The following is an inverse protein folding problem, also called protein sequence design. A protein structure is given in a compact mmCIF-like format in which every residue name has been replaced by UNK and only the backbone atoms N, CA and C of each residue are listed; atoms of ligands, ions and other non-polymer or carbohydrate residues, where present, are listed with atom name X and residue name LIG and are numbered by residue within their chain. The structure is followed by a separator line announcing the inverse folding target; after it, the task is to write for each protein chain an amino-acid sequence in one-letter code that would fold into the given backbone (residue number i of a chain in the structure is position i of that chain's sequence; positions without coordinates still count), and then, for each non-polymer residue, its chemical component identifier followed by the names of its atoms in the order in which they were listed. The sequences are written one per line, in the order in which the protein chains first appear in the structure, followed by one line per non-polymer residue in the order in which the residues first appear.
data_IF_149206054290
#
_entry.id   IF_149206054290
#
_cell.length_a   1.000
_cell.length_b   1.000
_cell.length_c   1.000
_cell.angle_alpha   90.00
_cell.angle_beta   90.00
_cell.angle_gamma   90.00
#
_symmetry.space_group_name_H-M   'P 1'
#
loop_
_entity.id
_entity.type
_entity.pdbx_description
1 polymer ?
#
# COMPACT_ATOMS: atom_id res chain seq x y z
N UNK A 1 5.70 -11.82 -5.21
CA UNK A 1 5.21 -13.19 -6.07
C UNK A 1 3.89 -13.90 -5.04
N UNK A 2 3.84 -13.33 -3.91
CA UNK A 2 3.22 -14.04 -2.96
C UNK A 2 1.64 -13.25 -2.82
N UNK A 3 1.95 -11.88 -2.73
CA UNK A 3 0.57 -11.14 -2.95
C UNK A 3 0.13 -10.85 -4.58
N UNK A 4 0.69 -11.43 -5.44
CA UNK A 4 -0.12 -11.58 -7.03
C UNK A 4 -1.11 -12.39 -6.03
N UNK A 5 -0.57 -13.86 -5.97
CA UNK A 5 -1.07 -15.27 -5.69
C UNK A 5 -2.70 -14.79 -4.58
N UNK A 6 -2.43 -13.94 -3.34
CA UNK A 6 -2.86 -13.23 -2.78
C UNK A 6 -4.46 -12.90 -3.44
N UNK A 7 -3.79 -11.69 -4.32
CA UNK A 7 -4.82 -10.85 -5.26
C UNK A 7 -5.43 -11.42 -6.37
N UNK A 8 -5.19 -12.78 -7.28
CA UNK A 8 -5.80 -13.71 -7.84
C UNK A 8 -7.09 -14.24 -6.97
N UNK A 9 -6.52 -14.97 -5.80
CA UNK A 9 -7.34 -15.61 -4.83
C UNK A 9 -8.44 -14.22 -4.20
N UNK A 10 -8.03 -13.31 -4.19
CA UNK A 10 -9.57 -12.41 -3.74
C UNK A 10 -10.00 -12.18 -4.76
N UNK A 11 -9.70 -11.94 -6.02
CA UNK A 11 -10.63 -11.58 -7.11
C UNK A 11 -11.66 -12.53 -7.41
N UNK A 12 -10.81 -14.22 -7.41
CA UNK A 12 -11.50 -15.07 -7.68
C UNK A 12 -12.84 -15.64 -6.73
N UNK A 13 -12.79 -15.14 -5.31
CA UNK A 13 -13.80 -15.50 -4.59
C UNK A 13 -14.75 -14.20 -4.99
N UNK A 14 -14.85 -13.11 -5.56
CA UNK A 14 -15.61 -12.15 -6.32
C UNK A 14 -16.01 -12.81 -7.49
N UNK A 15 -15.79 -13.84 -8.38
CA UNK A 15 -15.95 -14.59 -9.46
C UNK A 15 -15.39 -13.50 -10.46
N UNK A 16 -14.23 -13.24 -10.36
CA UNK A 16 -13.72 -12.32 -11.10
C UNK A 16 -12.51 -13.25 -11.54
N UNK A 17 -12.41 -13.54 -13.09
CA UNK A 17 -10.87 -14.37 -13.79
C UNK A 17 -9.71 -12.78 -14.01
N UNK A 18 -8.83 -13.49 -13.31
CA UNK A 18 -7.29 -13.00 -13.73
C UNK A 18 -7.08 -12.65 -15.09
N UNK A 19 -7.50 -12.29 -16.36
CA UNK A 19 -6.72 -12.34 -17.47
C UNK A 19 -4.91 -12.70 -17.90
N UNK A 20 -4.45 -11.59 -17.20
CA UNK A 20 -2.92 -11.71 -17.69
C UNK A 20 -2.47 -10.79 -16.54
N UNK A 21 -1.27 -11.36 -15.50
CA UNK A 21 -0.81 -10.51 -14.68
C UNK A 21 0.58 -10.30 -15.60
N UNK A 22 1.06 -8.70 -15.72
CA UNK A 22 1.86 -8.30 -16.33
C UNK A 22 3.19 -7.34 -15.14
N UNK A 23 4.59 -7.35 -15.36
CA UNK A 23 4.97 -7.91 -15.76
C UNK A 23 5.52 -9.39 -15.89
N UNK A 24 5.10 -9.87 -14.85
CA UNK A 24 5.31 -11.10 -13.91
C UNK A 24 5.03 -12.40 -14.59
N UNK A 25 5.55 -12.59 -14.65
CA UNK A 25 5.39 -14.46 -15.72
C UNK A 25 5.23 -14.19 -17.06
N UNK A 26 4.63 -12.85 -17.39
CA UNK A 26 3.82 -13.16 -18.93
C UNK A 26 4.84 -12.90 -20.33
N UNK A 27 4.18 -13.54 -20.73
CA UNK A 27 5.14 -13.35 -22.61
C UNK A 27 4.44 -12.49 -23.26
N UNK A 28 5.33 -12.22 -24.40
CA UNK A 28 4.89 -11.28 -25.78
C UNK A 28 3.67 -11.28 -26.01
N UNK A 29 3.07 -12.44 -26.24
CA UNK A 29 1.77 -13.19 -26.87
C UNK A 29 0.54 -12.85 -25.44
N UNK A 30 1.10 -13.14 -24.26
CA UNK A 30 0.13 -12.82 -23.20
C UNK A 30 -0.54 -10.78 -23.10
N UNK A 31 0.65 -10.19 -22.91
CA UNK A 31 0.12 -9.01 -23.40
C UNK A 31 -0.52 -8.21 -24.20
N UNK A 32 -0.66 -9.19 -25.54
CA UNK A 32 -1.99 -8.81 -26.82
C UNK A 32 -3.28 -9.29 -26.41
N UNK A 33 -3.51 -10.12 -24.91
CA UNK A 33 -4.52 -9.83 -24.44
C UNK A 33 -5.41 -8.76 -23.34
N UNK A 34 -4.21 -7.77 -22.92
CA UNK A 34 -4.52 -7.26 -21.95
C UNK A 34 -5.89 -6.42 -22.10
N UNK A 35 -6.06 -5.85 -23.25
CA UNK A 35 -7.19 -4.88 -23.90
C UNK A 35 -8.70 -5.86 -24.17
N UNK A 36 -8.01 -7.60 -23.74
CA UNK A 36 -9.14 -8.01 -23.71
C UNK A 36 -9.87 -8.06 -22.63
N UNK A 37 -9.58 -7.58 -21.70
CA UNK A 37 -10.03 -7.73 -19.97
C UNK A 37 -10.98 -6.22 -19.66
N UNK A 38 -11.90 -6.49 -18.77
CA UNK A 38 -13.10 -5.70 -18.84
C UNK A 38 -12.97 -4.04 -17.91
N UNK A 39 -11.23 -4.62 -17.24
CA UNK A 39 -10.18 -3.76 -15.95
C UNK A 39 -8.78 -4.18 -15.30
N UNK A 40 -8.47 -2.81 -15.23
CA UNK A 40 -7.17 -3.34 -14.67
C UNK A 40 -7.08 -2.68 -13.63
N UNK A 41 -6.55 -3.90 -12.86
CA UNK A 41 -5.78 -3.66 -11.55
C UNK A 41 -4.16 -3.08 -11.46
N UNK A 42 -3.96 -1.99 -10.83
CA UNK A 42 -2.95 -1.46 -10.87
C UNK A 42 -2.26 -1.55 -9.29
N UNK A 43 -1.39 -2.46 -8.75
CA UNK A 43 -0.51 -3.14 -7.43
C UNK A 43 0.54 -1.95 -7.48
N UNK A 44 1.24 -1.35 -8.29
CA UNK A 44 2.39 -0.69 -8.85
C UNK A 44 2.34 0.53 -9.35
N UNK A 45 1.48 1.40 -9.07
CA UNK A 45 1.44 3.04 -9.54
C UNK A 45 2.29 3.28 -9.91
N UNK A 46 3.84 3.43 -9.39
CA UNK A 46 5.15 3.99 -9.56
C UNK A 46 5.73 3.56 -11.05
N UNK A 47 5.15 2.99 -11.15
CA UNK A 47 6.01 1.99 -12.53
C UNK A 47 4.54 1.97 -13.30
N UNK A 48 3.62 1.56 -12.90
CA UNK A 48 2.53 0.86 -14.18
C UNK A 48 1.39 2.66 -14.60
N UNK A 49 1.12 3.26 -13.49
CA UNK A 49 0.97 4.43 -14.27
C UNK A 49 0.24 5.09 -15.83
N UNK A 50 1.39 5.42 -16.21
CA UNK A 50 1.34 5.61 -17.35
C UNK A 50 0.73 4.17 -18.40
N UNK A 51 1.29 3.06 -18.40
CA UNK A 51 0.43 2.14 -19.15
C UNK A 51 -1.12 2.23 -18.39
N UNK A 52 -1.60 2.12 -17.26
CA UNK A 52 -2.86 1.61 -17.34
C UNK A 52 -3.45 2.99 -17.72
N UNK A 53 -3.09 4.69 -17.50
CA UNK A 53 -3.69 5.37 -18.22
C UNK A 53 -3.78 5.85 -19.67
N UNK A 54 -2.82 4.87 -20.25
CA UNK A 54 -2.96 4.62 -21.92
C UNK A 54 -4.09 3.58 -21.75
N UNK A 55 -4.12 2.64 -21.35
CA UNK A 55 -4.93 1.67 -21.80
C UNK A 55 -6.42 2.46 -21.36
N UNK A 56 -6.58 2.96 -20.42
CA UNK A 56 -7.91 3.33 -19.85
C UNK A 56 -8.28 4.36 -20.80
N UNK A 57 -7.83 5.31 -21.70
CA UNK A 57 -7.92 6.37 -22.74
C UNK A 57 -7.72 5.57 -24.51
N UNK A 58 -7.07 4.48 -24.63
CA UNK A 58 -7.21 3.88 -25.55
C UNK A 58 -8.52 2.81 -25.84
N UNK A 59 -8.52 2.01 -24.77
CA UNK A 59 -9.90 0.76 -24.70
C UNK A 59 -11.02 1.18 -23.47
N UNK A 60 -11.05 2.57 -22.73
CA UNK A 60 -11.98 2.59 -22.28
C UNK A 60 -11.91 1.52 -20.69
N UNK A 61 -10.86 1.09 -20.25
CA UNK A 61 -10.78 -0.01 -19.28
C UNK A 61 -10.88 1.03 -17.88
N UNK A 62 -11.69 0.99 -17.06
CA UNK A 62 -10.95 1.25 -16.09
C UNK A 62 -10.19 0.82 -15.28
N UNK A 63 -9.37 1.51 -14.10
CA UNK A 63 -8.22 1.08 -13.73
C UNK A 63 -8.58 1.52 -11.97
N UNK A 64 -8.28 0.30 -11.39
CA UNK A 64 -8.58 -0.19 -9.87
C UNK A 64 -7.33 0.57 -9.54
N UNK A 65 -7.29 1.07 -8.44
CA UNK A 65 -6.13 1.96 -7.96
C UNK A 65 -5.86 2.07 -6.50
N UNK A 66 -6.85 1.21 -5.92
CA UNK A 66 -6.63 0.96 -4.10
C UNK A 66 -5.79 -0.02 -4.38
N UNK A 67 -5.28 0.09 -3.38
CA UNK A 67 -4.09 -1.09 -3.03
C UNK A 67 -4.27 -2.15 -1.86
N UNK A 68 -4.51 -3.25 -1.78
CA UNK A 68 -5.42 -4.16 -0.46
C UNK A 68 -4.31 -4.12 0.68
N UNK A 69 -3.38 -3.35 1.33
CA UNK A 69 -3.00 -3.98 2.31
C UNK A 69 -3.40 -3.45 3.85
N UNK A 70 -3.52 -4.03 4.15
CA UNK A 70 -4.87 -3.68 5.70
C UNK A 70 -5.62 -4.76 5.38
N UNK A 71 -6.67 -4.62 6.25
CA UNK A 71 -8.16 -4.51 6.04
C UNK A 71 -8.86 -3.60 5.39
N UNK A 72 -8.85 -2.83 5.86
CA UNK A 72 -9.78 -1.07 5.90
C UNK A 72 -9.81 -0.93 3.96
N UNK A 73 -8.31 -1.27 3.46
CA UNK A 73 -7.87 -1.07 2.02
C UNK A 73 -8.38 -2.33 1.07
N UNK A 74 -8.61 -3.68 1.99
CA UNK A 74 -8.96 -4.73 1.47
C UNK A 74 -10.21 -4.30 1.07
N UNK A 75 -11.34 -3.67 2.07
CA UNK A 75 -12.59 -3.29 1.82
C UNK A 75 -12.85 -2.65 0.61
N UNK A 76 -12.04 -1.68 0.54
CA UNK A 76 -12.35 -0.42 -0.45
C UNK A 76 -11.66 -1.32 -1.45
N UNK A 77 -10.70 -1.79 -1.69
CA UNK A 77 -10.48 -2.37 -2.91
C UNK A 77 -11.73 -3.26 -3.80
N UNK A 78 -12.31 -4.30 -2.82
CA UNK A 78 -13.38 -4.96 -3.00
C UNK A 78 -14.14 -3.94 -3.63
N UNK A 79 -14.60 -3.37 -2.84
CA UNK A 79 -16.07 -2.15 -3.20
C UNK A 79 -15.41 -1.49 -4.90
N UNK A 80 -13.93 -1.12 -4.96
CA UNK A 80 -13.34 -0.16 -6.16
C UNK A 80 -13.65 -1.28 -7.24
N UNK A 81 -13.67 -2.56 -7.06
CA UNK A 81 -13.64 -3.65 -8.29
C UNK A 81 -15.05 -4.08 -8.63
N UNK A 82 -15.94 -4.14 -7.52
CA UNK A 82 -17.31 -4.56 -7.78
C UNK A 82 -18.29 -3.30 -8.78
N UNK A 83 -18.12 -2.53 -8.08
CA UNK A 83 -18.23 -1.14 -8.54
C UNK A 83 -17.89 -0.66 -10.29
N UNK A 84 -16.61 -1.25 -10.46
CA UNK A 84 -15.84 -1.17 -11.81
C UNK A 84 -16.29 -2.26 -12.94
N UNK A 85 -16.76 -3.37 -12.37
CA UNK A 85 -17.17 -4.77 -12.87
C UNK A 85 -18.96 -4.40 -13.06
N UNK A 86 -19.36 -3.86 -12.05
CA UNK A 86 -20.94 -3.78 -12.09
C UNK A 86 -21.40 -5.16 -11.26
N UNK A 87 -20.34 -5.62 -10.07
CA UNK A 87 -20.65 -6.98 -9.32
C UNK A 87 -21.32 -6.27 -8.37
N UNK A 88 -22.34 -7.56 -8.03
CA UNK A 88 -23.18 -7.65 -6.42
C UNK A 88 -22.60 -8.08 -5.50
N UNK A 89 -21.33 -7.33 -4.79
CA UNK A 89 -20.89 -8.34 -3.82
C UNK A 89 -21.02 -7.45 -2.71
N UNK A 90 -21.21 -8.94 -1.40
CA UNK A 90 -21.01 -8.51 -0.01
C UNK A 90 -19.71 -7.97 0.41
N UNK A 91 -19.16 -7.11 0.31
CA UNK A 91 -17.84 -6.57 0.93
C UNK A 91 -17.33 -7.15 2.20
N UNK A 92 -17.96 -6.98 3.11
CA UNK A 92 -17.99 -8.05 4.49
C UNK A 92 -17.90 -9.63 4.44
N UNK A 93 -18.42 -10.19 3.51
CA UNK A 93 -18.48 -12.17 3.32
C UNK A 93 -17.54 -12.23 2.45
N UNK A 94 -16.24 -11.06 1.75
CA UNK A 94 -15.19 -11.67 0.75
C UNK A 94 -14.17 -11.08 1.70
N UNK A 95 -12.88 -12.27 1.51
CA UNK A 95 -11.43 -11.99 2.60
C UNK A 95 -12.47 -11.93 4.19
N UNK A 96 -11.16 -12.46 4.65
CA UNK A 96 -11.48 -13.21 6.19
C UNK A 96 -10.02 -12.11 6.97
N UNK A 97 -10.65 -11.63 7.57
CA UNK A 97 -9.78 -10.32 8.51
C UNK A 97 -9.17 -10.79 9.73
N UNK A 98 -7.54 -11.29 9.61
CA UNK A 98 -6.62 -11.66 10.77
C UNK A 98 -7.12 -10.81 12.13
N UNK A 99 -7.73 -9.52 11.75
CA UNK A 99 -8.06 -8.51 13.16
C UNK A 99 -8.66 -9.16 14.67
N UNK A 100 -9.29 -10.23 14.43
CA UNK A 100 -9.80 -11.04 15.54
C UNK A 100 -8.86 -12.29 16.16
N UNK A 101 -8.07 -12.63 15.35
CA UNK A 101 -6.49 -13.27 16.11
C UNK A 101 -5.46 -12.57 16.19
N UNK A 102 -5.52 -11.38 16.08
CA UNK A 102 -4.78 -10.15 16.28
C UNK A 102 -5.00 -9.88 17.73
N UNK A 103 -6.04 -9.34 18.08
CA UNK A 103 -6.35 -8.76 19.26
C UNK A 103 -6.49 -9.69 20.36
N UNK A 104 -6.83 -11.09 19.92
CA UNK A 104 -6.85 -12.58 21.29
C UNK A 104 -5.08 -12.89 21.24
N UNK A 105 -3.95 -12.71 20.09
CA UNK A 105 -3.04 -13.42 20.15
C UNK A 105 -1.77 -12.39 20.99
N UNK A 106 -2.01 -11.25 20.87
CA UNK A 106 -0.97 -9.84 21.02
C UNK A 106 -1.32 -9.24 22.13
N UNK A 107 -0.91 -8.51 23.16
CA UNK A 107 -1.71 -7.74 23.67
C UNK A 107 -2.03 -6.52 22.43
N UNK A 108 -2.79 -5.81 22.07
CA UNK A 108 -2.95 -4.95 21.24
C UNK A 108 -2.91 -3.48 22.19
N UNK A 109 -2.60 -3.40 23.22
CA UNK A 109 -2.32 -2.37 24.05
C UNK A 109 -0.97 -1.80 23.91
N UNK A 110 0.07 -2.57 23.68
CA UNK A 110 1.21 -2.42 23.11
C UNK A 110 1.87 -1.57 22.02
N UNK A 111 0.81 -1.78 21.60
CA UNK A 111 1.23 -0.44 20.13
C UNK A 111 0.23 0.48 19.98
N UNK A 112 -0.51 0.55 20.79
CA UNK A 112 -1.78 1.68 20.90
C UNK A 112 -0.75 3.12 21.73
N UNK A 113 -1.06 4.20 20.77
CA UNK A 113 -0.44 5.33 21.08
C UNK A 113 1.15 5.14 20.35
N UNK A 114 2.08 4.54 20.82
CA UNK A 114 3.59 4.59 19.94
C UNK A 114 3.46 5.21 18.84
N UNK A 115 4.39 6.21 19.27
CA UNK A 115 4.75 6.86 17.79
C UNK A 115 5.95 6.35 16.77
N UNK A 116 5.40 6.23 15.55
CA UNK A 116 5.57 5.97 14.52
C UNK A 116 6.39 6.53 13.09
N UNK A 117 7.29 6.86 12.62
CA UNK A 117 7.89 7.16 11.78
C UNK A 117 7.36 6.15 10.50
N UNK A 118 6.90 6.67 9.31
CA UNK A 118 6.66 5.95 8.31
C UNK A 118 7.58 6.57 6.80
N UNK A 119 8.91 5.33 6.36
CA UNK A 119 9.35 5.87 4.81
C UNK A 119 9.51 5.02 3.80
N UNK A 120 9.04 5.07 2.83
CA UNK A 120 9.15 4.03 1.98
C UNK A 120 8.50 4.53 0.43
N UNK A 121 8.17 3.33 -0.53
CA UNK A 121 8.07 3.54 -1.56
C UNK A 121 6.43 4.37 -1.26
N UNK A 122 5.93 5.58 -2.73
CA UNK A 122 4.77 6.31 -2.32
C UNK A 122 3.43 5.01 -1.78
N UNK A 123 3.52 4.35 -2.58
CA UNK A 123 2.30 3.34 -2.22
C UNK A 123 2.75 2.63 -0.86
N UNK A 124 3.62 2.25 -0.45
CA UNK A 124 3.96 1.14 0.71
C UNK A 124 3.56 2.34 1.70
N UNK A 125 4.07 3.68 1.90
CA UNK A 125 4.38 4.27 2.88
C UNK A 125 3.30 4.90 3.42
N UNK A 126 2.06 5.02 1.93
CA UNK A 126 0.65 5.38 2.52
C UNK A 126 -0.15 4.04 3.06
N UNK A 127 -0.41 3.07 2.37
CA UNK A 127 -0.70 2.08 3.52
C UNK A 127 -0.21 1.35 4.45
N UNK A 128 0.90 1.34 4.67
CA UNK A 128 1.52 1.00 5.90
C UNK A 128 1.17 2.51 7.39
N UNK A 129 0.96 3.83 6.51
CA UNK A 129 0.79 4.56 7.84
C UNK A 129 -0.91 4.57 8.01
N UNK A 130 -1.58 4.35 7.56
CA UNK A 130 -2.90 3.30 7.50
C UNK A 130 -3.24 2.81 8.29
N UNK A 131 -2.66 1.33 8.13
CA UNK A 131 -2.31 0.09 8.80
C UNK A 131 -2.00 0.40 10.52
N UNK A 132 -0.81 1.31 10.40
CA UNK A 132 -0.34 1.78 11.38
C UNK A 132 -1.55 2.52 12.37
N UNK A 133 -2.12 3.14 12.13
CA UNK A 133 -2.94 4.05 12.72
C UNK A 133 -4.17 3.44 12.83
N UNK A 134 -5.29 2.94 11.97
CA UNK A 134 -6.60 2.73 11.73
C UNK A 134 -6.21 0.87 12.32
N UNK A 135 -5.71 0.14 12.09
CA UNK A 135 -5.74 -0.79 12.46
C UNK A 135 -4.56 -1.77 13.83
N UNK A 136 -3.31 -0.93 14.01
CA UNK A 136 -2.70 -1.05 14.55
C UNK A 136 -2.91 0.08 16.16
N UNK A 137 -3.14 1.29 15.64
CA UNK A 137 -3.29 2.02 17.10
C UNK A 137 -2.44 2.74 16.92
N UNK A 138 -1.10 3.12 16.56
CA UNK A 138 0.22 3.84 16.42
C UNK A 138 -0.28 5.10 16.35
N UNK A 139 0.01 6.44 16.64
CA UNK A 139 0.13 7.57 16.76
C UNK A 139 1.67 7.87 15.38
N UNK A 140 1.24 8.80 13.85
CA UNK A 140 2.11 8.48 12.95
C UNK A 140 2.71 9.78 13.10
N UNK A 141 3.83 9.96 13.15
CA UNK A 141 4.38 11.43 13.92
C UNK A 141 5.39 12.04 12.83
N UNK A 142 5.50 11.08 11.69
CA UNK A 142 6.18 11.33 10.24
C UNK A 142 5.48 10.68 9.18
N UNK A 143 5.64 11.22 7.72
CA UNK A 143 5.19 9.94 6.60
C UNK A 143 6.20 10.74 5.48
N UNK A 144 6.84 10.01 4.91
CA UNK A 144 7.59 10.49 3.30
C UNK A 144 7.76 9.17 2.68
N UNK A 145 8.32 10.22 1.98
CA UNK A 145 8.89 8.97 0.30
C UNK A 145 10.21 9.43 -0.28
N UNK A 146 10.92 8.44 -0.63
CA UNK A 146 11.88 8.66 -1.62
C UNK A 146 11.18 8.78 -3.31
N UNK A 147 10.13 8.22 -3.61
CA UNK A 147 9.55 8.34 -4.89
C UNK A 147 8.82 9.50 -5.04
N UNK A 148 9.76 10.60 -5.55
CA UNK A 148 8.89 11.95 -6.61
C UNK A 148 7.65 11.89 -7.10
N UNK A 149 7.42 10.54 -8.35
CA UNK A 149 6.11 10.35 -8.74
C UNK A 149 4.90 10.35 -7.60
N UNK A 150 5.05 9.60 -6.37
CA UNK A 150 3.74 9.63 -5.49
C UNK A 150 4.05 10.42 -4.54
N UNK A 151 5.01 11.84 -4.72
CA UNK A 151 5.16 13.02 -4.03
C UNK A 151 3.50 13.43 -3.57
N UNK A 152 2.77 14.24 -4.33
CA UNK A 152 1.48 14.38 -4.50
C UNK A 152 0.73 13.85 -3.48
N UNK A 153 0.75 12.31 -3.59
CA UNK A 153 -0.66 11.47 -3.07
C UNK A 153 0.34 10.77 -1.22
N UNK A 154 1.29 10.92 -1.49
CA UNK A 154 2.15 11.13 -0.11
C UNK A 154 1.30 12.31 0.52
N UNK A 155 1.84 13.61 0.55
CA UNK A 155 1.29 14.73 0.72
C UNK A 155 -0.01 14.64 1.07
N UNK A 156 -0.97 13.96 0.20
CA UNK A 156 -2.13 14.26 0.65
C UNK A 156 -2.53 13.10 1.80
N UNK A 157 -1.92 12.25 1.97
CA UNK A 157 -2.25 11.09 2.69
C UNK A 157 -1.80 12.03 4.34
N UNK A 158 -0.40 12.70 4.14
CA UNK A 158 0.64 13.26 5.82
C UNK A 158 -0.40 14.32 5.80
N UNK A 159 -1.59 15.21 5.15
CA UNK A 159 -2.34 16.31 5.12
C UNK A 159 -3.27 15.71 6.36
N UNK A 160 -4.02 14.44 5.94
CA UNK A 160 -4.80 13.66 7.05
C UNK A 160 -4.76 13.16 8.44
N UNK A 161 -3.51 13.15 8.69
CA UNK A 161 -3.10 12.93 9.63
C UNK A 161 -2.26 14.37 10.43
N UNK A 162 -2.47 15.84 9.56
CA UNK A 162 -1.87 17.06 10.52
C UNK A 162 -0.42 16.90 10.22
N UNK A 163 0.42 16.24 9.01
CA UNK A 163 1.58 16.06 9.15
C UNK A 163 2.40 16.82 8.04
N UNK A 164 3.27 17.30 7.26
CA UNK A 164 4.21 18.09 6.82
C UNK A 164 4.92 16.54 5.74
N UNK A 165 4.54 16.02 4.68
CA UNK A 165 5.29 14.92 3.85
C UNK A 165 6.77 15.20 4.16
N UNK A 166 7.50 14.16 4.12
CA UNK A 166 8.65 13.99 3.65
C UNK A 166 9.49 13.72 2.68
N UNK A 167 9.40 14.43 1.12
CA UNK A 167 9.91 14.06 0.17
C UNK A 167 11.45 14.35 -0.35
N UNK A 168 12.04 13.26 -0.04
CA UNK A 168 13.56 13.20 -0.22
C UNK A 168 14.08 11.66 -0.83
N UNK A 169 15.29 12.13 -1.55
CA UNK A 169 15.88 10.61 -2.11
C UNK A 169 17.49 10.73 -1.00
N UNK A 170 17.62 11.50 -0.25
CA UNK A 170 18.57 11.84 0.30
C UNK A 170 18.64 11.29 1.93
N UNK A 171 19.37 10.48 2.44
CA UNK A 171 18.93 9.51 3.89
C UNK A 171 19.59 10.51 4.93
N UNK A 172 20.35 11.42 4.94
CA UNK A 172 20.35 12.38 5.76
C UNK A 172 19.34 12.68 6.48
N UNK A 173 18.67 13.90 4.99
CA UNK A 173 17.43 14.25 5.86
C UNK A 173 16.41 13.24 6.30
N UNK A 174 16.39 12.55 6.49
CA UNK A 174 15.65 10.90 6.64
C UNK A 174 16.09 10.68 7.85
N UNK A 175 17.29 10.78 8.32
CA UNK A 175 18.06 10.33 9.81
C UNK A 175 17.60 11.78 10.43
N UNK A 176 17.89 12.98 9.76
CA UNK A 176 17.61 13.91 10.32
C UNK A 176 16.03 14.43 11.37
N UNK A 177 15.34 13.80 10.52
CA UNK A 177 13.86 13.92 10.63
C UNK A 177 13.63 12.80 11.57
N UNK A 178 13.62 11.84 11.42
CA UNK A 178 14.38 10.23 12.19
C UNK A 178 14.22 10.91 14.08
N UNK A 179 15.77 11.83 13.84
CA UNK A 179 16.24 12.20 15.06
C UNK A 179 15.01 13.60 15.74
N UNK A 180 14.65 14.30 14.88
CA UNK A 180 14.22 15.98 15.73
C UNK A 180 12.69 14.89 15.74
N UNK A 181 11.97 14.18 15.24
CA UNK A 181 10.82 13.67 15.65
C UNK A 181 10.93 12.55 17.15
N UNK A 182 12.07 12.00 17.05
CA UNK A 182 12.36 11.09 18.24
C UNK A 182 10.85 9.70 17.86
N UNK A 183 11.10 9.12 17.09
CA UNK A 183 9.75 7.67 17.28
C UNK A 183 10.12 6.45 18.20
N UNK A 184 9.40 5.90 18.46
CA UNK A 184 9.20 4.90 19.12
C UNK A 184 9.28 3.79 18.34
N UNK A 185 9.23 3.50 16.83
CA UNK A 185 9.26 2.41 15.95
C UNK A 185 9.66 3.54 14.57
N UNK A 186 10.49 2.66 13.67
CA UNK A 186 10.24 3.53 12.15
C UNK A 186 9.54 1.80 11.21
N UNK A 187 8.67 2.52 10.25
CA UNK A 187 8.45 1.15 9.70
C UNK A 187 9.25 2.07 8.03
N UNK A 188 10.09 1.54 7.24
CA UNK A 188 10.87 1.95 6.30
C UNK A 188 11.72 1.19 5.38
N UNK A 189 12.53 1.04 4.59
CA UNK A 189 13.23 -0.11 3.92
C UNK A 189 14.46 -0.27 4.65
N UNK A 190 15.57 -0.80 4.18
CA UNK A 190 16.69 -1.37 4.38
C UNK A 190 17.47 0.07 4.79
N UNK A 191 17.32 0.98 4.00
CA UNK A 191 18.06 2.33 4.30
C UNK A 191 17.53 2.78 5.97
N UNK A 192 16.30 2.55 5.92
CA UNK A 192 15.71 3.71 7.51
C UNK A 192 16.32 2.56 8.42
N UNK A 193 16.09 1.01 8.10
CA UNK A 193 16.89 -0.08 9.23
C UNK A 193 17.99 0.55 9.56
N UNK A 194 19.12 0.93 8.85
CA UNK A 194 20.23 1.48 9.26
C UNK A 194 20.54 2.43 10.20
N UNK A 195 19.48 3.69 9.74
CA UNK A 195 19.32 4.53 10.73
C UNK A 195 18.72 4.29 11.56
N UNK A 196 17.77 3.74 11.76
CA UNK A 196 16.73 2.91 13.29
C UNK A 196 18.15 2.53 14.42
N UNK A 197 18.88 1.44 13.44
CA UNK A 197 20.16 0.82 14.34
C UNK A 197 20.72 1.86 14.86
N UNK A 198 21.36 2.87 13.90
CA UNK A 198 22.51 3.84 14.35
C UNK A 198 21.49 4.26 15.74
N UNK A 199 20.55 4.92 15.45
CA UNK A 199 19.60 5.47 16.72
C UNK A 199 18.98 5.10 17.65
N UNK A 200 19.04 3.77 17.62
CA UNK A 200 18.79 2.80 18.88
C UNK A 200 17.31 2.49 18.78
N UNK A 201 16.63 2.68 18.03
CA UNK A 201 15.43 2.39 17.56
C UNK A 201 14.76 1.62 16.45
N UNK A 202 13.64 0.48 17.51
CA UNK A 202 12.89 -0.36 16.50
C UNK A 202 12.90 -0.11 14.85
N UNK A 203 13.09 -0.49 14.14
CA UNK A 203 12.73 -0.98 12.86
C UNK A 203 12.21 -2.14 11.97
N UNK A 204 11.01 -1.96 11.34
CA UNK A 204 10.25 -3.14 10.35
C UNK A 204 10.80 -2.64 8.66
N UNK A 205 11.17 -3.35 8.02
CA UNK A 205 11.63 -3.34 6.94
C UNK A 205 9.93 -3.56 6.15
N UNK A 206 9.37 -2.40 5.37
CA UNK A 206 7.79 -2.91 4.98
C UNK A 206 8.25 -2.75 2.93
N UNK A 207 9.58 -2.17 3.03
CA UNK A 207 9.50 -2.19 1.57
C UNK A 207 10.98 -2.27 0.96
N UNK A 208 11.08 -2.78 0.25
CA UNK A 208 12.91 -3.11 -0.23
C UNK A 208 12.92 -2.16 -1.72
#
# INVERSE_FOLDING_TARGET
RDDVVEIERLLSSMGVDVNVVAPLGASPPDLQAIPKADANVNLCPEVSDLTCSWLARTFGMPTITTIPMGWGATRDFIAEVASALGLDVDVDAVGESRLPWYSRSIDSTYLTGKRVFVFADGSHAIAAARVARDEMGFEVVGLGTYSRERARDVRAAAKEYGLEALITDNYLEVEAKVQELQPEMVLGTQMERHIAKRLGIPCAVIST
#
